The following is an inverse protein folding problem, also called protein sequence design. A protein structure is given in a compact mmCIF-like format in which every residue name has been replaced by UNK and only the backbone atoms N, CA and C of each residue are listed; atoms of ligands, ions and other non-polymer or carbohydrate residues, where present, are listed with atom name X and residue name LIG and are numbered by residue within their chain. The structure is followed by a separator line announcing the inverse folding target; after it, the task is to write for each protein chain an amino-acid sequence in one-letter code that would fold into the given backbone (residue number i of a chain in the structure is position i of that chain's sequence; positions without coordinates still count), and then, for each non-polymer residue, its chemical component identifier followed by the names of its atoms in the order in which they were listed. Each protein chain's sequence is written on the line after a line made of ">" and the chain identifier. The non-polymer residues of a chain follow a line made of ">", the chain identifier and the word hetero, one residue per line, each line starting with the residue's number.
data_IF_190367294549
#
_entry.id   IF_190367294549
#
_cell.length_a   1.000
_cell.length_b   1.000
_cell.length_c   1.000
_cell.angle_alpha   90.00
_cell.angle_beta   90.00
_cell.angle_gamma   90.00
#
_symmetry.space_group_name_H-M   'P 1'
#
loop_
_entity.id
_entity.type
_entity.pdbx_description
1 polymer ?
#
# COMPACT_ATOMS: atom_id res chain seq x y z
N UNK A 1 36.85 3.19 19.99
CA UNK A 1 36.87 1.91 19.26
C UNK A 1 37.34 3.30 17.96
N UNK A 2 37.81 2.69 17.44
CA UNK A 2 38.10 4.00 16.02
C UNK A 2 37.71 2.97 14.99
N UNK A 3 37.09 3.78 13.63
CA UNK A 3 36.55 3.01 12.26
C UNK A 3 37.79 2.79 12.08
N UNK A 4 37.46 1.16 10.97
CA UNK A 4 39.32 0.75 10.49
C UNK A 4 38.71 1.90 8.89
N UNK A 5 39.78 1.97 8.29
CA UNK A 5 39.63 1.86 6.53
C UNK A 5 38.68 1.33 6.06
N UNK A 6 38.59 -0.30 5.90
CA UNK A 6 37.71 -1.18 5.70
C UNK A 6 36.09 -1.13 6.16
N UNK A 7 36.14 -0.28 7.23
CA UNK A 7 34.70 0.11 7.87
C UNK A 7 33.82 1.09 7.52
N UNK A 8 35.22 2.45 7.00
CA UNK A 8 35.01 3.62 6.23
C UNK A 8 34.29 3.37 5.34
N UNK A 9 34.92 2.27 4.47
CA UNK A 9 34.66 2.02 3.12
C UNK A 9 32.95 1.43 2.96
N UNK A 10 32.72 0.30 3.94
CA UNK A 10 31.73 -0.46 3.60
C UNK A 10 30.18 0.66 4.14
N UNK A 11 30.68 1.66 4.81
CA UNK A 11 29.75 2.73 5.50
C UNK A 11 29.35 3.28 4.17
N UNK A 12 30.15 3.23 3.26
CA UNK A 12 29.86 4.30 2.10
C UNK A 12 29.42 3.64 1.16
N UNK A 13 29.31 2.37 0.93
CA UNK A 13 28.79 0.99 -0.05
C UNK A 13 27.37 0.76 0.54
N UNK A 14 26.28 1.14 -0.51
CA UNK A 14 25.00 0.50 -0.22
C UNK A 14 25.26 -1.20 -0.16
N UNK A 15 24.40 -1.90 0.57
CA UNK A 15 24.86 -3.17 0.67
C UNK A 15 24.35 -4.08 -0.43
N UNK A 16 23.22 -3.98 -1.32
CA UNK A 16 23.01 -3.92 -2.79
C UNK A 16 24.24 -4.09 -4.05
N UNK A 17 25.33 -2.90 -3.12
CA UNK A 17 26.48 -2.71 -4.02
C UNK A 17 27.64 -3.38 -3.69
N UNK A 18 27.35 -3.78 -2.77
CA UNK A 18 28.26 -4.58 -1.65
C UNK A 18 28.15 -6.24 -2.15
N UNK A 19 26.88 -6.57 -2.25
CA UNK A 19 26.38 -7.78 -2.60
C UNK A 19 26.98 -8.24 -4.30
N UNK A 20 27.04 -7.41 -5.34
CA UNK A 20 27.25 -7.27 -6.71
C UNK A 20 28.56 -7.28 -7.06
N UNK A 21 29.19 -6.64 -6.17
CA UNK A 21 30.68 -6.85 -5.55
C UNK A 21 31.13 -8.36 -4.74
N UNK A 22 30.54 -8.79 -4.55
CA UNK A 22 30.87 -10.13 -4.06
C UNK A 22 30.39 -10.95 -5.11
N UNK A 23 29.53 -10.88 -5.84
CA UNK A 23 29.45 -11.87 -6.52
C UNK A 23 30.59 -12.00 -7.91
N UNK A 24 30.76 -10.68 -8.11
CA UNK A 24 31.63 -10.39 -8.83
C UNK A 24 33.36 -11.40 -8.89
N UNK A 25 33.07 -11.07 -7.54
CA UNK A 25 34.37 -12.31 -6.90
C UNK A 25 34.75 -13.57 -6.86
N UNK A 26 33.50 -14.09 -7.28
CA UNK A 26 32.60 -15.21 -7.08
C UNK A 26 32.66 -15.90 -5.46
N UNK A 27 32.03 -14.37 -4.55
CA UNK A 27 31.50 -15.44 -3.41
C UNK A 27 29.92 -15.08 -3.16
N UNK A 28 29.14 -16.44 -4.00
CA UNK A 28 27.67 -16.26 -4.01
C UNK A 28 27.16 -16.06 -2.61
N UNK A 29 27.67 -16.72 -1.75
CA UNK A 29 27.11 -16.71 -0.24
C UNK A 29 27.23 -15.60 0.85
N UNK A 30 28.27 -14.83 0.39
CA UNK A 30 28.89 -13.27 1.05
C UNK A 30 27.55 -12.28 0.17
N UNK A 31 27.31 -12.69 -1.18
CA UNK A 31 26.22 -11.86 -1.45
C UNK A 31 24.92 -12.37 -1.26
N UNK A 32 24.57 -13.23 -1.06
CA UNK A 32 23.25 -13.38 -0.33
C UNK A 32 23.46 -12.83 0.93
N UNK A 33 23.97 -13.23 1.87
CA UNK A 33 23.93 -12.41 3.34
C UNK A 33 23.76 -11.02 3.37
N UNK A 34 24.63 -10.76 2.62
CA UNK A 34 24.35 -8.60 2.21
C UNK A 34 22.74 -8.28 1.80
N UNK A 35 22.29 -9.37 0.70
CA UNK A 35 21.28 -9.02 0.07
C UNK A 35 20.39 -9.01 1.24
N UNK A 36 20.49 -10.05 1.91
CA UNK A 36 19.03 -10.07 3.40
C UNK A 36 19.56 -9.60 4.62
N UNK A 37 20.44 -8.62 4.65
CA UNK A 37 20.95 -7.75 5.46
C UNK A 37 20.16 -6.13 4.98
N UNK A 38 20.60 -6.44 3.78
CA UNK A 38 19.72 -5.04 2.84
C UNK A 38 17.95 -5.32 2.51
N UNK A 39 17.44 -6.57 3.00
CA UNK A 39 16.06 -6.33 2.74
C UNK A 39 15.86 -6.17 4.82
N UNK A 40 16.97 -6.37 5.48
CA UNK A 40 15.94 -6.15 6.39
C UNK A 40 16.23 -4.76 6.92
N UNK A 41 17.50 -3.87 6.62
CA UNK A 41 17.51 -2.39 6.46
C UNK A 41 16.24 -1.98 5.43
N UNK A 42 15.89 -2.26 4.39
CA UNK A 42 14.77 -1.79 4.28
C UNK A 42 13.30 -2.02 4.82
N UNK A 43 12.78 -3.34 5.56
CA UNK A 43 12.03 -3.47 6.52
C UNK A 43 12.08 -2.66 7.49
N UNK A 44 13.02 -2.14 8.27
CA UNK A 44 13.15 -0.99 9.19
C UNK A 44 12.60 0.11 8.22
N UNK A 45 13.60 0.53 7.44
CA UNK A 45 12.98 2.36 6.69
C UNK A 45 11.64 1.84 6.62
N UNK A 46 11.15 1.04 5.74
CA UNK A 46 9.70 0.94 5.57
C UNK A 46 8.48 0.79 6.95
N UNK A 47 9.01 0.26 7.19
CA UNK A 47 8.09 -0.01 8.81
C UNK A 47 7.96 1.58 9.48
N UNK A 48 9.44 2.40 9.30
CA UNK A 48 9.62 3.36 10.30
C UNK A 48 8.25 4.90 9.16
N UNK A 49 8.55 4.40 7.80
CA UNK A 49 8.09 5.90 7.15
C UNK A 49 6.34 5.19 7.40
N UNK A 50 5.93 4.17 7.55
CA UNK A 50 4.42 3.93 7.77
C UNK A 50 4.20 4.19 9.21
N UNK A 51 4.76 4.36 9.94
CA UNK A 51 3.89 4.45 11.33
C UNK A 51 4.00 6.09 11.60
N UNK A 52 5.30 6.69 10.98
CA UNK A 52 5.20 8.21 10.57
C UNK A 52 4.15 8.47 9.44
N UNK A 53 3.70 7.91 8.61
CA UNK A 53 2.47 8.50 7.46
C UNK A 53 1.57 8.20 8.63
N UNK A 54 1.28 7.23 9.26
CA UNK A 54 -0.17 6.82 10.05
C UNK A 54 -0.13 7.87 11.39
N UNK A 55 0.71 8.55 12.13
CA UNK A 55 1.11 9.39 13.26
C UNK A 55 0.71 10.80 12.91
N UNK A 56 1.32 10.88 11.23
CA UNK A 56 0.51 12.37 10.87
C UNK A 56 -0.78 12.31 10.66
N UNK A 57 -1.07 11.04 10.14
CA UNK A 57 -3.05 11.26 9.63
C UNK A 57 -3.87 11.68 11.17
N UNK A 58 -2.86 10.82 12.37
CA UNK A 58 -3.66 10.41 12.77
C UNK A 58 -4.08 12.04 14.25
N UNK A 59 -2.76 12.22 13.89
CA UNK A 59 -2.75 13.74 14.67
C UNK A 59 -3.38 14.31 13.25
N UNK A 60 -3.65 14.71 12.05
CA UNK A 60 -4.19 15.16 11.59
C UNK A 60 -5.95 15.15 11.54
N UNK A 61 -6.37 13.80 11.56
CA UNK A 61 -7.33 13.47 12.33
C UNK A 61 -8.18 13.94 13.35
N UNK A 62 -7.52 13.78 14.36
CA UNK A 62 -7.21 14.50 15.56
C UNK A 62 -7.70 15.98 16.01
N UNK A 63 -6.91 16.60 15.55
CA UNK A 63 -6.68 17.88 15.52
C UNK A 63 -7.72 18.84 14.44
N UNK A 64 -8.08 18.29 13.56
CA UNK A 64 -8.58 18.76 12.44
C UNK A 64 -9.99 18.23 11.46
N UNK A 65 -9.93 17.22 11.93
CA UNK A 65 -11.19 16.29 11.82
C UNK A 65 -11.00 14.89 10.58
N UNK A 66 -11.92 14.17 10.00
CA UNK A 66 -11.62 13.07 9.14
C UNK A 66 -11.47 13.62 7.94
N UNK A 67 -12.66 14.46 8.10
CA UNK A 67 -12.59 15.04 6.40
C UNK A 67 -11.06 15.89 6.15
N UNK A 68 -9.96 16.31 6.83
CA UNK A 68 -9.09 17.06 6.78
C UNK A 68 -7.61 15.68 6.40
N UNK A 69 -8.16 14.25 6.94
CA UNK A 69 -7.88 13.03 6.35
C UNK A 69 -7.45 12.80 5.05
N UNK A 70 -8.66 12.84 4.46
CA UNK A 70 -9.00 12.81 3.04
C UNK A 70 -8.25 13.93 2.31
N UNK A 71 -8.75 15.23 2.86
CA UNK A 71 -7.78 16.12 1.92
C UNK A 71 -6.54 16.19 1.86
N UNK A 72 -6.17 15.80 3.11
CA UNK A 72 -4.11 15.02 2.71
C UNK A 72 -4.03 13.90 1.92
N UNK A 73 -4.80 12.86 1.94
CA UNK A 73 -4.74 11.80 0.86
C UNK A 73 -4.93 12.46 -0.47
N UNK A 74 -6.05 12.98 -0.67
CA UNK A 74 -6.31 13.51 -2.01
C UNK A 74 -4.97 14.30 -2.67
N UNK A 75 -4.27 15.47 -1.59
CA UNK A 75 -3.59 16.19 -2.02
C UNK A 75 -2.01 14.98 -2.47
N UNK A 76 -1.83 13.87 -1.53
CA UNK A 76 -1.03 13.00 -2.24
C UNK A 76 -1.18 12.25 -3.53
N UNK A 77 -2.66 12.13 -4.05
CA UNK A 77 -2.97 11.68 -4.88
C UNK A 77 -2.50 12.16 -6.12
N UNK A 78 -2.87 13.60 -6.03
CA UNK A 78 -2.57 14.85 -6.98
C UNK A 78 -1.20 15.14 -7.32
N UNK A 79 -0.09 15.01 -6.21
CA UNK A 79 1.06 15.20 -6.20
C UNK A 79 1.88 14.04 -6.34
N UNK A 80 1.78 12.39 -6.25
CA UNK A 80 2.04 11.79 -6.46
C UNK A 80 1.45 10.46 -7.26
N UNK A 81 -0.01 10.53 -6.89
CA UNK A 81 -0.46 9.27 -7.61
C UNK A 81 -0.89 9.23 -9.17
N UNK A 82 -1.43 10.78 -9.69
CA UNK A 82 -1.78 10.41 -10.39
C UNK A 82 -0.99 10.76 -11.88
N UNK A 83 0.62 11.61 -11.54
CA UNK A 83 1.30 11.40 -12.28
C UNK A 83 2.03 10.17 -12.77
N UNK A 84 2.09 8.98 -11.92
CA UNK A 84 2.82 7.83 -11.74
C UNK A 84 1.50 6.84 -12.74
N UNK A 85 0.35 7.36 -12.77
CA UNK A 85 -0.35 6.86 -13.64
C UNK A 85 -0.31 6.87 -15.39
N UNK A 86 0.39 8.38 -15.09
CA UNK A 86 0.65 8.69 -16.68
C UNK A 86 1.74 8.17 -17.27
N UNK A 87 1.33 6.45 -17.58
CA UNK A 87 2.05 6.56 -18.37
C UNK A 87 2.16 5.86 -20.17
N UNK A 88 1.12 7.11 -20.74
CA UNK A 88 1.10 6.45 -21.99
C UNK A 88 -0.12 5.64 -22.26
N UNK A 89 -0.80 4.52 -21.71
CA UNK A 89 -1.59 3.77 -21.38
C UNK A 89 -2.68 3.45 -20.54
N UNK A 90 -4.19 3.81 -20.58
CA UNK A 90 -4.95 4.04 -19.70
C UNK A 90 -5.22 2.94 -18.75
N UNK A 91 -5.39 2.81 -17.78
CA UNK A 91 -5.53 1.84 -16.18
C UNK A 91 -6.88 0.89 -17.30
N UNK A 92 -7.68 1.20 -17.74
CA UNK A 92 -9.26 0.37 -18.10
C UNK A 92 -8.76 -0.82 -19.72
N UNK A 93 -7.82 0.28 -20.07
CA UNK A 93 -7.42 -0.76 -21.19
C UNK A 93 -6.44 -1.83 -20.85
N UNK A 94 -6.07 -2.02 -19.82
CA UNK A 94 -5.00 -3.40 -19.43
C UNK A 94 -5.98 -4.27 -18.83
N UNK A 95 -5.18 -5.00 -19.43
CA UNK A 95 -5.93 -6.67 -19.21
C UNK A 95 -5.59 -6.99 -17.86
N UNK A 96 -6.71 -7.39 -17.02
CA UNK A 96 -6.31 -7.80 -15.92
C UNK A 96 -5.57 -8.34 -15.14
N UNK A 97 -5.28 -9.32 -15.65
CA UNK A 97 -3.74 -9.85 -15.32
C UNK A 97 -2.51 -9.05 -15.61
N UNK A 98 -2.65 -7.98 -16.29
CA UNK A 98 -1.43 -7.12 -15.96
C UNK A 98 -1.59 -6.27 -14.86
N UNK A 99 -2.58 -5.63 -14.72
CA UNK A 99 -3.08 -5.02 -13.56
C UNK A 99 -3.02 -5.63 -12.55
N UNK A 100 -3.37 -6.96 -11.90
CA UNK A 100 -2.88 -7.42 -10.92
C UNK A 100 -1.32 -8.04 -10.13
N UNK A 101 -1.02 -7.84 -11.43
CA UNK A 101 0.43 -8.23 -11.45
C UNK A 101 1.01 -7.10 -11.14
N UNK A 102 0.42 -5.89 -11.15
CA UNK A 102 1.24 -4.42 -10.68
C UNK A 102 1.17 -4.28 -9.27
N UNK A 103 -0.34 -4.48 -9.16
CA UNK A 103 -0.78 -4.63 -7.46
C UNK A 103 0.24 -5.38 -6.80
N UNK A 104 -0.09 -6.43 -7.11
CA UNK A 104 0.62 -7.89 -6.21
C UNK A 104 2.13 -7.61 -6.36
N UNK A 105 2.73 -7.10 -7.20
CA UNK A 105 4.14 -6.77 -7.25
C UNK A 105 4.24 -5.78 -5.89
N UNK A 106 3.55 -4.16 -6.31
CA UNK A 106 3.71 -3.49 -5.05
C UNK A 106 3.38 -3.54 -3.87
N UNK A 107 2.14 -4.76 -3.93
CA UNK A 107 2.58 -5.63 -1.72
C UNK A 107 3.34 -5.91 -1.66
N UNK A 108 3.95 -7.12 -2.94
CA UNK A 108 5.16 -7.67 -2.33
C UNK A 108 6.62 -7.49 -1.93
N UNK A 109 6.64 -5.79 -2.76
CA UNK A 109 7.81 -4.91 -2.56
C UNK A 109 7.64 -4.09 -0.75
N UNK A 110 6.24 -4.37 -0.55
CA UNK A 110 6.18 -3.73 0.69
C UNK A 110 6.17 -4.93 1.33
N UNK A 111 6.72 -6.41 1.65
CA UNK A 111 6.42 -7.17 2.23
C UNK A 111 5.71 -7.65 2.84
N UNK A 112 4.32 -7.67 2.17
CA UNK A 112 3.05 -8.34 2.21
C UNK A 112 3.04 -9.73 1.73
N UNK A 113 1.98 -10.64 2.03
CA UNK A 113 2.34 -11.88 1.73
C UNK A 113 0.83 -11.85 0.25
N UNK A 114 0.64 -12.89 -0.85
CA UNK A 114 -0.27 -12.76 -1.50
C UNK A 114 -0.64 -13.71 -2.18
N UNK A 115 -1.80 -14.01 -2.30
CA UNK A 115 -2.72 -15.03 -2.51
C UNK A 115 -3.68 -14.82 -3.63
N UNK A 116 -3.51 -15.64 -4.73
CA UNK A 116 -3.99 -15.21 -6.27
C UNK A 116 -5.34 -16.41 -6.39
N UNK A 117 -6.31 -15.87 -6.79
CA UNK A 117 -7.31 -16.70 -6.82
C UNK A 117 -8.60 -15.66 -8.92
N UNK A 118 -8.49 -16.78 -9.45
CA UNK A 118 -9.08 -16.08 -10.62
C UNK A 118 -10.35 -16.88 -10.87
N UNK A 119 -11.52 -16.26 -11.41
CA UNK A 119 -12.57 -16.97 -12.03
C UNK A 119 -13.00 -16.35 -13.23
N UNK A 120 -14.30 -16.65 -13.81
CA UNK A 120 -14.46 -16.24 -15.01
C UNK A 120 -14.73 -14.36 -15.34
N UNK A 121 -15.33 -14.21 -14.42
CA UNK A 121 -15.15 -12.47 -13.87
C UNK A 121 -13.73 -11.53 -13.77
N UNK A 122 -13.21 -12.15 -12.49
CA UNK A 122 -11.84 -11.28 -11.88
C UNK A 122 -11.18 -11.93 -11.75
N UNK A 123 -9.85 -11.20 -11.13
CA UNK A 123 -8.92 -12.31 -10.67
C UNK A 123 -8.85 -11.41 -9.20
N UNK A 124 -8.95 -12.05 -8.40
CA UNK A 124 -9.06 -12.00 -6.74
C UNK A 124 -7.70 -11.96 -5.83
N UNK A 125 -6.94 -10.83 -5.46
CA UNK A 125 -5.82 -10.84 -5.08
C UNK A 125 -6.46 -10.74 -3.09
N UNK A 126 -5.73 -11.50 -2.66
CA UNK A 126 -5.70 -11.60 -0.70
C UNK A 126 -4.67 -11.29 -0.49
N UNK A 127 -4.31 -10.03 0.37
CA UNK A 127 -3.06 -10.05 0.98
C UNK A 127 -3.17 -9.90 2.11
N UNK A 128 -1.86 -10.71 3.08
CA UNK A 128 -1.37 -10.09 4.22
C UNK A 128 -0.98 -8.45 4.34
N UNK A 129 -1.67 -7.63 4.22
CA UNK A 129 -0.89 -6.07 3.74
C UNK A 129 0.13 -6.06 4.72
N UNK A 130 1.12 -5.68 3.90
CA UNK A 130 3.01 -5.59 4.22
C UNK A 130 2.56 -3.66 4.98
N UNK A 131 1.55 -3.09 4.90
CA UNK A 131 1.14 -1.80 5.94
C UNK A 131 0.54 -1.24 6.45
N UNK A 132 -0.79 -1.40 6.08
CA UNK A 132 -2.29 -1.64 6.71
C UNK A 132 -2.14 -2.42 8.07
N UNK A 133 -2.29 -3.39 6.99
CA UNK A 133 -2.78 -4.88 7.61
C UNK A 133 -1.43 -5.08 9.03
N UNK A 134 -0.43 -4.87 8.51
CA UNK A 134 0.68 -5.25 9.56
C UNK A 134 0.37 -3.98 10.85
N UNK A 135 -0.08 -2.85 10.91
CA UNK A 135 -0.38 -1.82 11.58
C UNK A 135 -1.48 -2.40 12.64
N UNK A 136 -2.29 -3.42 11.94
CA UNK A 136 -3.72 -3.90 12.77
C UNK A 136 -3.38 -4.96 13.65
N UNK A 137 -2.16 -5.54 12.80
CA UNK A 137 -1.34 -7.10 13.38
C UNK A 137 -0.87 -6.84 14.63
N UNK A 138 -0.05 -5.58 14.78
CA UNK A 138 1.34 -5.60 15.54
C UNK A 138 0.32 -4.64 16.78
N UNK A 139 -1.51 -4.28 16.66
CA UNK A 139 -2.37 -3.79 17.94
C UNK A 139 -1.88 -2.21 18.16
N UNK A 140 -1.56 -1.55 16.86
CA UNK A 140 -1.00 0.27 17.05
C UNK A 140 -1.96 0.53 16.91
N UNK A 141 -3.55 0.15 17.02
CA UNK A 141 -4.62 0.91 17.34
C UNK A 141 -5.57 0.76 18.64
N UNK A 142 -4.56 0.70 19.28
CA UNK A 142 -5.22 -0.46 21.13
C UNK A 142 -4.31 0.38 21.88
N UNK A 143 -4.27 0.51 23.15
CA UNK A 143 -3.64 1.36 24.46
C UNK A 143 -3.47 2.86 24.43
N UNK A 144 -3.04 3.22 24.91
CA UNK A 144 -2.59 5.08 25.95
C UNK A 144 -1.76 5.88 24.04
N UNK A 145 -1.65 5.06 23.11
CA UNK A 145 -0.97 5.69 22.43
C UNK A 145 -1.09 5.39 20.72
N UNK A 146 -2.41 4.34 21.07
CA UNK A 146 -3.10 4.18 19.72
C UNK A 146 -3.53 5.21 18.65
N UNK A 147 -3.24 4.79 17.22
CA UNK A 147 -3.55 5.41 16.21
C UNK A 147 -4.95 5.23 16.07
N UNK A 148 -5.26 6.57 15.14
CA UNK A 148 -6.58 6.94 15.15
C UNK A 148 -7.59 5.65 14.02
N UNK A 149 -8.72 5.49 14.85
CA UNK A 149 -9.70 5.15 13.66
C UNK A 149 -10.94 5.74 13.22
N UNK A 150 -11.03 6.63 12.16
CA UNK A 150 -11.90 7.06 11.31
C UNK A 150 -13.22 6.30 11.68
N UNK A 151 -13.99 7.05 12.23
CA UNK A 151 -15.38 6.55 12.37
C UNK A 151 -16.47 7.23 11.35
N UNK A 152 -16.66 8.50 10.82
CA UNK A 152 -17.46 8.73 10.08
C UNK A 152 -17.49 8.18 8.98
N UNK A 153 -19.29 7.16 8.59
CA UNK A 153 -19.76 6.79 7.99
C UNK A 153 -19.58 7.52 6.04
N UNK A 154 -18.82 7.67 5.29
CA UNK A 154 -18.57 8.36 4.48
C UNK A 154 -17.32 7.51 3.35
N UNK A 155 -17.46 7.82 2.04
CA UNK A 155 -16.43 7.32 0.81
C UNK A 155 -15.23 7.26 1.34
N UNK A 156 -14.35 7.27 2.20
CA UNK A 156 -12.56 7.46 2.84
C UNK A 156 -12.75 6.20 3.61
N UNK A 157 -14.46 6.31 4.49
CA UNK A 157 -14.44 4.47 4.96
C UNK A 157 -15.16 3.56 4.44
N UNK A 158 -15.16 3.69 3.28
CA UNK A 158 -16.24 2.76 2.30
C UNK A 158 -17.34 2.36 2.85
N UNK A 159 -17.74 3.73 3.16
CA UNK A 159 -19.35 3.96 4.17
C UNK A 159 -19.45 2.33 4.94
N UNK A 160 -18.53 2.51 5.80
CA UNK A 160 -18.12 1.56 6.94
C UNK A 160 -17.82 2.64 8.18
N UNK A 161 -18.50 1.93 9.38
CA UNK A 161 -18.93 2.76 10.72
C UNK A 161 -17.64 2.90 11.72
N UNK A 162 -16.24 1.89 11.26
CA UNK A 162 -15.32 2.15 11.42
C UNK A 162 -14.05 1.83 9.98
N UNK A 163 -13.15 2.66 9.89
CA UNK A 163 -11.95 1.63 9.51
C UNK A 163 -10.55 2.89 9.76
N UNK A 164 -9.04 1.71 10.09
CA UNK A 164 -7.87 2.27 10.43
C UNK A 164 -7.78 3.21 9.82
N UNK A 165 -7.08 4.52 10.59
CA UNK A 165 -6.98 5.77 9.22
C UNK A 165 -5.98 5.75 8.40
N UNK A 166 -4.73 4.44 8.36
CA UNK A 166 -3.89 4.29 7.45
C UNK A 166 -4.35 3.97 6.18
N UNK A 167 -5.57 2.66 6.10
CA UNK A 167 -6.51 2.22 5.29
C UNK A 167 -7.42 2.96 4.71
N UNK A 168 -7.52 4.42 5.01
CA UNK A 168 -8.01 5.30 4.25
C UNK A 168 -7.82 5.78 2.88
N UNK A 169 -6.39 5.69 2.70
CA UNK A 169 -5.44 5.65 1.14
C UNK A 169 -5.70 4.82 0.21
N UNK A 170 -6.01 3.19 0.47
CA UNK A 170 -7.10 2.41 -0.24
C UNK A 170 -8.16 3.09 -0.58
N UNK A 171 -9.08 3.42 -0.01
CA UNK A 171 -10.73 4.35 -1.14
C UNK A 171 -10.04 5.43 -1.64
N UNK A 172 -9.81 6.31 -0.68
CA UNK A 172 -9.25 7.76 -1.44
C UNK A 172 -8.40 8.01 -2.68
N UNK A 173 -6.93 7.13 -2.66
CA UNK A 173 -6.20 6.93 -3.61
C UNK A 173 -6.20 6.33 -4.20
N UNK A 174 -6.88 4.80 -4.52
CA UNK A 174 -7.19 3.48 -5.32
C UNK A 174 -8.92 3.65 -5.59
N UNK A 175 -9.36 4.22 -5.44
CA UNK A 175 -10.64 3.81 -5.70
C UNK A 175 -11.64 5.49 -5.90
N UNK A 176 -11.43 6.26 -5.05
CA UNK A 176 -12.24 7.71 -5.54
C UNK A 176 -11.77 8.72 -6.26
N UNK A 177 -10.16 8.42 -6.01
CA UNK A 177 -9.53 9.60 -6.86
C UNK A 177 -9.28 9.08 -8.95
N UNK A 178 -9.71 7.53 -8.61
CA UNK A 178 -9.11 7.20 -10.07
C UNK A 178 -10.79 7.22 -10.93
N UNK A 179 -11.93 7.22 -10.19
CA UNK A 179 -12.86 7.60 -11.21
C UNK A 179 -13.31 9.26 -10.76
N UNK A 180 -13.09 10.07 -9.97
CA UNK A 180 -13.00 11.34 -10.10
C UNK A 180 -11.57 11.98 -11.60
N UNK A 181 -11.19 11.29 -11.84
CA UNK A 181 -10.20 11.09 -13.20
C UNK A 181 -10.80 10.77 -14.38
N UNK A 182 -11.28 9.95 -13.98
CA UNK A 182 -12.48 9.26 -15.48
C UNK A 182 -11.75 7.84 -15.87
N UNK A 183 -11.37 7.17 -14.68
CA UNK A 183 -10.71 5.79 -14.72
C UNK A 183 -12.01 4.82 -13.84
N UNK A 184 -11.92 3.46 -14.30
CA UNK A 184 -12.42 2.59 -13.12
C UNK A 184 -11.54 2.93 -12.00
N UNK A 185 -12.13 2.54 -10.64
CA UNK A 185 -10.99 2.19 -9.30
C UNK A 185 -9.86 1.53 -9.97
N UNK A 186 -8.50 1.67 -9.22
CA UNK A 186 -7.62 0.66 -9.58
C UNK A 186 -7.90 -0.93 -9.01
N UNK A 187 -8.79 -1.20 -7.92
CA UNK A 187 -8.95 -2.30 -7.80
C UNK A 187 -10.53 -2.30 -6.87
N UNK A 188 -11.16 -2.93 -6.37
CA UNK A 188 -12.28 -3.15 -5.32
C UNK A 188 -11.88 -3.50 -4.55
N UNK A 189 -11.52 -2.80 -2.91
CA UNK A 189 -10.75 -3.11 -1.85
C UNK A 189 -11.74 -3.17 -0.74
N UNK A 190 -11.33 -4.17 0.08
CA UNK A 190 -12.37 -4.54 1.18
C UNK A 190 -11.11 -5.06 2.22
N UNK A 191 -10.59 -4.01 2.74
CA UNK A 191 -9.63 -4.12 3.96
C UNK A 191 -10.05 -4.83 5.06
N UNK A 192 -9.36 -5.37 5.88
CA UNK A 192 -9.61 -6.62 7.25
C UNK A 192 -10.88 -5.53 8.26
N UNK A 193 -11.94 -6.57 8.87
CA UNK A 193 -12.47 -6.55 9.65
C UNK A 193 -12.13 -6.56 10.96
N UNK A 194 -10.93 -7.04 11.20
CA UNK A 194 -10.25 -7.62 12.46
C UNK A 194 -8.56 -8.11 12.53
N UNK A 195 -7.58 -7.72 13.08
CA UNK A 195 -6.71 -8.28 13.63
C UNK A 195 -6.31 -10.20 12.50
N UNK A 196 -5.54 -10.43 12.02
CA UNK A 196 -4.87 -11.44 11.23
C UNK A 196 -6.00 -11.91 9.71
N UNK A 197 -6.91 -10.70 9.64
CA UNK A 197 -7.83 -10.84 8.41
C UNK A 197 -6.43 -9.75 7.41
N UNK A 198 -7.04 -10.90 5.98
CA UNK A 198 -6.37 -10.24 4.69
C UNK A 198 -7.26 -9.01 4.40
N UNK A 199 -6.32 -8.25 3.25
CA UNK A 199 -7.23 -7.17 2.44
C UNK A 199 -7.48 -8.10 1.08
N UNK A 200 -8.65 -7.82 0.58
CA UNK A 200 -9.37 -8.25 -0.60
C UNK A 200 -9.50 -7.45 -1.70
N UNK A 201 -8.78 -7.64 -2.82
CA UNK A 201 -8.67 -7.04 -3.84
C UNK A 201 -9.43 -7.47 -5.20
N UNK A 202 -10.36 -6.75 -5.37
CA UNK A 202 -11.39 -7.56 -7.25
C UNK A 202 -10.42 -6.49 -8.02
N UNK A 203 -10.13 -7.74 -9.40
CA UNK A 203 -9.79 -6.79 -10.38
C UNK A 203 -11.06 -7.43 -11.47
N UNK A 204 -11.90 -6.54 -11.99
CA UNK A 204 -13.03 -7.20 -12.81
C UNK A 204 -11.97 -7.21 -14.08
N UNK A 205 -12.35 -8.35 -15.00
CA UNK A 205 -11.81 -8.89 -16.41
C UNK A 205 -12.47 -7.70 -17.15
N UNK A 206 -13.43 -7.36 -17.27
CA UNK A 206 -14.14 -6.06 -18.06
C UNK A 206 -14.16 -5.21 -16.96
N UNK A 207 -13.74 -4.27 -17.21
CA UNK A 207 -14.58 -2.43 -15.66
C UNK A 207 -15.76 -2.94 -15.51
N UNK A 208 -16.42 -2.43 -17.22
CA UNK A 208 -17.57 -2.64 -17.13
C UNK A 208 -18.76 -3.46 -16.27
N UNK A 209 -17.95 -4.54 -16.01
CA UNK A 209 -18.98 -5.79 -14.87
C UNK A 209 -18.68 -5.24 -13.71
N UNK A 210 -18.05 -4.23 -13.47
CA UNK A 210 -17.49 -4.03 -11.72
C UNK A 210 -19.13 -3.37 -11.10
N UNK A 211 -19.71 -3.75 -10.36
CA UNK A 211 -21.09 -4.08 -10.00
C UNK A 211 -21.09 -2.37 -8.98
N UNK A 212 -22.55 -1.92 -9.22
CA UNK A 212 -22.63 -0.42 -8.78
C UNK A 212 -22.52 -0.38 -7.47
N UNK A 213 -22.80 -1.05 -6.57
CA UNK A 213 -22.03 -0.99 -4.83
C UNK A 213 -20.81 -0.45 -5.00
N UNK A 214 -19.60 -1.35 -5.88
CA UNK A 214 -18.51 -0.50 -5.71
C UNK A 214 -18.19 0.61 -5.69
N UNK A 215 -19.14 1.08 -6.21
CA UNK A 215 -18.96 2.94 -6.26
C UNK A 215 -19.74 3.55 -5.33
N UNK A 216 -20.57 3.19 -4.69
CA UNK A 216 -21.85 3.69 -4.12
C UNK A 216 -21.12 3.59 -2.75
N UNK A 217 -20.15 2.23 -1.98
CA UNK A 217 -19.48 2.39 -0.79
C UNK A 217 -18.61 3.57 -0.78
N UNK A 218 -18.10 4.41 -2.36
CA UNK A 218 -16.78 5.08 -2.09
C UNK A 218 -17.47 6.40 -1.97
N UNK A 219 -19.09 6.35 -2.00
CA UNK A 219 -19.82 7.93 -2.03
C UNK A 219 -19.26 8.22 -3.21
N UNK A 220 -19.83 7.73 -4.90
CA UNK A 220 -19.75 7.29 -6.32
C UNK A 220 -20.78 6.98 -6.68
N UNK A 221 -21.00 7.56 -8.08
CA UNK A 221 -21.85 6.71 -9.10
C UNK A 221 -20.85 6.42 -10.02
N UNK A 222 -21.85 5.14 -10.91
CA UNK A 222 -20.69 4.47 -11.81
C UNK A 222 -20.36 5.95 -13.05
N UNK A 223 -19.59 5.98 -13.55
CA UNK A 223 -18.99 6.72 -14.34
C UNK A 223 -20.07 6.63 -16.15
#
# INVERSE_FOLDING_TARGET
>A
MELSAADIESMRTPLWEQAKIALGRGNPEEAAALIDRAVEQWRGLKTYSINWITSLLTFIGEEMGEEAVERALRKTGEEFVRPRRDTGTEWNDLPAAARAKVIARAMLGNMGEVEVEEDDEKITLSFKCGSGGMLIDEGKYEGEHAYMKLQEKSGRTFMRDELWVYCAHCSVNNEIQPVEWGSAPTSIEYPPTKPGERCIHHLYKDVADVPDEAYERIGKTRP
#
